data_IF_807817349480
#
_entry.id   IF_807817349480
#
_cell.length_a   1.000
_cell.length_b   1.000
_cell.length_c   1.000
_cell.angle_alpha   90.00
_cell.angle_beta   90.00
_cell.angle_gamma   90.00
#
_symmetry.space_group_name_H-M   'P 1'
#
loop_
_entity.id
_entity.type
_entity.pdbx_description
1 polymer ?
#
# COMPACT_ATOMS: atom_id res chain seq x y z
N UNK A 1 5.42 60.62 -10.37
CA UNK A 1 6.09 59.60 -10.36
C UNK A 1 6.29 59.52 -12.13
N UNK A 2 7.81 59.08 -12.10
CA UNK A 2 8.38 58.88 -13.36
C UNK A 2 9.10 57.73 -13.99
N UNK A 3 8.97 57.24 -15.05
CA UNK A 3 9.11 55.61 -15.38
C UNK A 3 10.33 55.03 -15.29
N UNK A 4 11.10 55.82 -14.13
CA UNK A 4 12.73 55.79 -13.54
C UNK A 4 12.68 54.83 -12.32
N UNK A 5 11.05 54.25 -11.96
CA UNK A 5 11.21 53.84 -10.13
C UNK A 5 10.75 52.44 -10.53
N UNK A 6 10.39 51.71 -11.74
CA UNK A 6 10.20 50.48 -12.28
C UNK A 6 11.54 49.25 -12.60
N UNK A 7 12.72 49.91 -12.41
CA UNK A 7 14.32 48.84 -12.77
C UNK A 7 14.81 48.46 -11.53
N UNK A 8 13.93 48.49 -10.16
CA UNK A 8 14.20 47.85 -9.29
C UNK A 8 13.94 46.39 -8.67
N UNK A 9 14.41 45.13 -9.87
CA UNK A 9 14.39 43.81 -9.06
C UNK A 9 15.88 43.17 -9.72
N UNK A 10 16.90 42.75 -8.99
CA UNK A 10 17.90 42.22 -9.90
C UNK A 10 17.75 40.81 -9.74
N UNK A 11 17.13 40.31 -10.31
CA UNK A 11 16.49 38.66 -10.51
C UNK A 11 16.52 38.41 -12.26
N UNK A 12 16.36 39.27 -12.72
CA UNK A 12 16.05 39.11 -14.21
C UNK A 12 17.43 39.03 -15.08
N UNK A 13 18.75 39.66 -14.55
CA UNK A 13 19.33 39.43 -15.43
C UNK A 13 20.13 38.12 -15.60
N UNK A 14 20.09 37.47 -14.77
CA UNK A 14 20.97 36.11 -14.53
C UNK A 14 20.63 35.12 -15.72
N UNK A 15 19.37 34.74 -16.14
CA UNK A 15 19.06 33.93 -17.03
C UNK A 15 19.62 34.31 -18.74
N UNK A 16 19.91 35.26 -18.49
CA UNK A 16 20.59 35.56 -20.42
C UNK A 16 21.91 36.10 -20.23
N UNK A 17 22.70 35.41 -19.06
CA UNK A 17 23.84 35.36 -19.20
C UNK A 17 24.49 33.97 -19.48
N UNK A 18 23.88 33.16 -19.19
CA UNK A 18 23.85 31.29 -19.43
C UNK A 18 24.07 31.08 -20.55
N UNK A 19 23.48 32.06 -21.38
CA UNK A 19 23.35 31.66 -22.97
C UNK A 19 24.56 31.76 -23.83
N UNK A 20 25.77 32.67 -22.94
CA UNK A 20 26.80 33.01 -23.55
C UNK A 20 27.97 31.86 -23.43
N UNK A 21 27.51 30.37 -23.26
CA UNK A 21 28.48 29.67 -22.84
C UNK A 21 28.52 28.16 -23.32
N UNK A 22 27.80 28.06 -24.36
CA UNK A 22 27.32 26.80 -24.92
C UNK A 22 26.96 26.73 -26.56
N UNK A 23 27.81 26.35 -27.42
CA UNK A 23 27.72 26.11 -28.58
C UNK A 23 26.65 25.12 -29.31
N UNK A 24 25.63 25.44 -28.93
CA UNK A 24 24.80 24.36 -29.20
C UNK A 24 23.63 24.47 -30.22
N UNK A 25 23.01 23.58 -31.29
CA UNK A 25 22.95 23.74 -32.50
C UNK A 25 21.64 24.59 -32.57
N UNK A 26 21.23 25.31 -33.42
CA UNK A 26 20.23 26.39 -33.65
C UNK A 26 18.85 25.73 -33.06
N UNK A 27 18.73 24.69 -33.45
CA UNK A 27 17.39 23.88 -32.80
C UNK A 27 17.21 23.91 -31.32
N UNK A 28 18.40 23.56 -30.79
CA UNK A 28 18.31 23.57 -29.43
C UNK A 28 17.84 24.93 -28.73
N UNK A 29 18.54 25.92 -29.14
CA UNK A 29 18.14 26.87 -29.01
C UNK A 29 16.73 27.60 -28.70
N UNK A 30 16.17 27.21 -30.16
CA UNK A 30 14.58 27.43 -30.45
C UNK A 30 13.88 26.83 -29.23
N UNK A 31 14.46 25.76 -28.60
CA UNK A 31 13.58 24.79 -27.75
C UNK A 31 13.91 25.80 -26.29
N UNK A 32 15.28 25.86 -26.22
CA UNK A 32 15.23 26.47 -24.68
C UNK A 32 14.65 27.51 -24.71
N UNK A 33 14.44 28.24 -25.58
CA UNK A 33 13.53 29.58 -25.87
C UNK A 33 12.35 29.46 -25.50
N UNK A 34 11.39 28.29 -26.42
CA UNK A 34 10.14 27.95 -26.03
C UNK A 34 10.09 27.34 -24.58
N UNK A 35 11.09 26.90 -23.93
CA UNK A 35 10.90 26.30 -22.53
C UNK A 35 11.20 27.68 -21.42
N UNK A 36 11.74 28.63 -21.94
CA UNK A 36 12.08 29.93 -21.17
C UNK A 36 10.77 30.75 -21.55
N UNK A 37 9.73 30.65 -22.41
CA UNK A 37 9.24 31.63 -22.32
C UNK A 37 7.75 31.05 -22.41
N UNK A 38 7.70 29.47 -21.89
CA UNK A 38 6.09 29.02 -21.52
C UNK A 38 6.24 29.38 -19.75
N UNK A 39 5.29 29.86 -20.09
CA UNK A 39 4.29 30.06 -18.96
C UNK A 39 4.42 29.14 -17.29
N UNK A 40 5.24 29.11 -16.64
CA UNK A 40 5.33 28.36 -15.11
C UNK A 40 3.60 28.12 -15.23
N UNK A 41 3.76 26.37 -15.16
CA UNK A 41 2.53 25.63 -14.95
C UNK A 41 2.06 26.01 -13.93
N UNK A 42 1.04 26.90 -13.47
CA UNK A 42 0.15 27.05 -12.41
C UNK A 42 0.92 25.62 -11.18
N UNK A 43 1.25 26.15 -10.17
CA UNK A 43 1.23 25.28 -9.03
C UNK A 43 0.24 24.41 -8.57
N UNK A 44 -0.04 23.01 -8.25
CA UNK A 44 -1.27 22.52 -8.37
C UNK A 44 -1.81 22.93 -7.07
N UNK A 45 -3.10 23.35 -6.82
CA UNK A 45 -3.75 23.46 -6.15
C UNK A 45 -3.87 22.90 -5.10
N UNK A 46 -3.19 23.42 -3.76
CA UNK A 46 -3.52 22.32 -2.42
C UNK A 46 -4.13 21.59 -2.36
N UNK A 47 -4.37 20.51 -2.21
CA UNK A 47 -5.35 19.54 -2.01
C UNK A 47 -5.89 19.62 -0.50
N UNK A 48 -7.34 19.16 -0.06
CA UNK A 48 -7.67 19.72 1.27
C UNK A 48 -7.09 18.38 2.20
N UNK A 49 -7.22 18.57 3.19
CA UNK A 49 -6.60 17.36 4.15
C UNK A 49 -7.84 16.08 3.68
N UNK A 50 -9.35 16.91 3.86
CA UNK A 50 -10.17 15.40 3.60
C UNK A 50 -9.69 14.17 2.18
N UNK A 51 -9.81 15.40 1.26
CA UNK A 51 -9.05 14.81 0.18
C UNK A 51 -8.05 13.88 -0.39
N UNK A 52 -7.16 14.26 0.47
CA UNK A 52 -5.54 13.67 0.58
C UNK A 52 -5.89 12.65 1.19
N UNK A 53 -6.83 12.48 2.79
CA UNK A 53 -7.01 10.95 3.55
C UNK A 53 -7.50 10.12 2.59
N UNK A 54 -8.74 10.60 1.70
CA UNK A 54 -9.25 9.94 0.05
C UNK A 54 -7.82 9.02 -0.83
N UNK A 55 -7.36 10.01 -0.50
CA UNK A 55 -5.97 9.53 -1.65
C UNK A 55 -5.52 8.44 -1.14
N UNK A 56 -5.17 8.74 0.43
CA UNK A 56 -4.08 7.79 0.98
C UNK A 56 -4.82 6.53 0.91
N UNK A 57 -6.17 6.17 1.20
CA UNK A 57 -6.82 5.28 1.38
C UNK A 57 -7.29 4.43 0.26
N UNK A 58 -7.39 5.23 -0.98
CA UNK A 58 -6.93 4.51 -2.56
C UNK A 58 -5.85 3.86 -2.35
N UNK A 59 -4.72 4.81 -2.04
CA UNK A 59 -3.52 4.27 -2.34
C UNK A 59 -2.73 3.00 -1.71
N UNK A 60 -3.37 3.05 -0.38
CA UNK A 60 -3.07 1.60 0.52
C UNK A 60 -3.79 0.18 0.08
N UNK A 61 -4.69 1.02 -0.54
CA UNK A 61 -6.16 -0.04 -1.49
C UNK A 61 -4.90 -0.98 -2.75
N UNK A 62 -5.04 0.03 -3.55
CA UNK A 62 -4.05 -0.25 -4.81
C UNK A 62 -2.49 -0.71 -4.06
N UNK A 63 -1.21 -0.23 -3.28
CA UNK A 63 -0.24 -0.84 -3.03
C UNK A 63 -0.28 -2.45 -2.16
N UNK A 64 -1.72 -2.06 -1.39
CA UNK A 64 -1.40 -3.62 -1.00
C UNK A 64 -2.06 -4.63 -1.70
N UNK A 65 -2.94 -4.46 -2.42
CA UNK A 65 -2.76 -5.43 -3.82
C UNK A 65 -2.27 -6.08 -4.61
N UNK A 66 -1.04 -4.72 -5.29
CA UNK A 66 0.44 -5.14 -5.48
C UNK A 66 1.34 -6.20 -4.84
N UNK A 67 1.23 -5.67 -3.41
CA UNK A 67 2.41 -6.06 -2.55
C UNK A 67 1.78 -7.69 -2.39
N UNK A 68 0.36 -7.95 -2.31
CA UNK A 68 -0.19 -9.42 -2.00
C UNK A 68 0.14 -10.13 -3.10
N UNK A 69 0.13 -9.77 -4.55
CA UNK A 69 -0.08 -10.22 -5.69
C UNK A 69 0.87 -10.79 -5.79
N UNK A 70 2.36 -9.57 -5.41
CA UNK A 70 3.72 -10.06 -5.33
C UNK A 70 4.27 -11.26 -4.78
N UNK A 71 3.31 -11.36 -3.52
CA UNK A 71 3.87 -12.32 -2.64
C UNK A 71 3.25 -13.96 -3.06
N UNK A 72 1.83 -13.63 -3.36
CA UNK A 72 1.18 -14.57 -3.65
C UNK A 72 1.31 -15.59 -5.21
N UNK A 73 2.13 -15.21 -5.43
CA UNK A 73 2.58 -15.58 -7.00
C UNK A 73 2.12 -16.83 -7.62
N UNK A 74 2.15 -17.58 -6.71
CA UNK A 74 1.62 -19.23 -7.07
C UNK A 74 0.85 -20.24 -6.26
N UNK A 75 -0.19 -19.59 -5.87
CA UNK A 75 -1.20 -20.49 -5.02
C UNK A 75 -1.55 -21.13 -5.80
N UNK A 76 -1.06 -22.96 -4.61
CA UNK A 76 -1.46 -24.29 -5.40
C UNK A 76 -2.59 -24.88 -4.52
N UNK A 77 -3.66 -25.45 -5.35
CA UNK A 77 -4.82 -25.78 -4.76
C UNK A 77 -4.57 -26.73 -3.73
N UNK A 78 -3.59 -27.64 -3.37
CA UNK A 78 -3.74 -28.49 -2.52
C UNK A 78 -2.80 -27.49 -1.44
N UNK A 79 -2.03 -26.26 -1.20
CA UNK A 79 -2.22 -25.27 -0.37
C UNK A 79 -3.11 -24.92 0.49
N UNK A 80 -4.11 -24.48 -0.22
CA UNK A 80 -5.20 -24.03 0.17
C UNK A 80 -6.33 -25.12 0.99
N UNK A 81 -6.30 -25.98 0.32
CA UNK A 81 -7.04 -27.61 1.29
C UNK A 81 -5.96 -27.79 2.50
N UNK A 82 -4.67 -27.72 2.59
CA UNK A 82 -4.17 -28.18 3.88
C UNK A 82 -4.30 -26.95 4.70
N UNK A 83 -4.40 -25.38 4.36
CA UNK A 83 -4.46 -24.64 5.40
C UNK A 83 -6.19 -24.63 5.78
N UNK A 84 -7.47 -25.31 5.03
CA UNK A 84 -8.52 -25.09 5.59
C UNK A 84 -8.19 -26.82 6.67
N UNK A 85 -7.20 -27.90 6.16
CA UNK A 85 -7.65 -28.80 7.32
C UNK A 85 -6.91 -28.17 8.55
N UNK A 86 -5.78 -27.49 8.35
CA UNK A 86 -5.21 -27.21 9.53
C UNK A 86 -6.17 -26.36 10.57
N UNK A 87 -6.58 -25.15 9.85
CA UNK A 87 -7.47 -24.73 10.70
C UNK A 87 -8.70 -24.84 11.16
N UNK A 88 -9.29 -25.88 10.52
CA UNK A 88 -10.55 -27.14 10.89
C UNK A 88 -10.11 -27.56 12.47
N UNK A 89 -8.25 -28.10 12.34
CA UNK A 89 -7.67 -29.44 13.33
C UNK A 89 -7.73 -28.14 14.42
N UNK A 90 -7.46 -26.96 14.39
CA UNK A 90 -7.06 -26.07 15.24
C UNK A 90 -8.19 -25.44 16.16
N UNK A 91 -8.98 -25.44 15.33
CA UNK A 91 -10.60 -25.44 16.27
C UNK A 91 -10.86 -25.99 16.91
N UNK A 92 -10.70 -27.90 16.54
CA UNK A 92 -11.15 -28.82 16.99
C UNK A 92 -10.57 -28.71 18.41
N UNK A 93 -8.82 -29.04 18.32
CA UNK A 93 -8.46 -28.07 19.63
C UNK A 93 -8.59 -27.42 20.27
N UNK A 94 -8.87 -26.47 20.06
CA UNK A 94 -9.38 -25.42 21.01
C UNK A 94 -11.26 -25.84 21.46
N UNK A 95 -11.78 -26.37 20.46
CA UNK A 95 -13.05 -26.89 21.27
C UNK A 95 -12.86 -28.43 23.01
N UNK A 96 -11.57 -28.90 22.11
CA UNK A 96 -10.95 -29.97 22.74
C UNK A 96 -10.96 -29.78 24.22
N UNK A 97 -9.97 -28.66 24.49
CA UNK A 97 -9.54 -27.96 25.67
C UNK A 97 -10.51 -27.08 26.06
N UNK A 98 -11.24 -26.78 25.62
CA UNK A 98 -12.66 -26.31 26.10
C UNK A 98 -12.97 -27.33 27.18
N UNK A 99 -13.81 -28.19 26.43
CA UNK A 99 -14.45 -29.05 27.17
C UNK A 99 -13.44 -29.80 28.64
N UNK A 100 -12.08 -29.87 28.09
CA UNK A 100 -11.19 -30.72 29.02
C UNK A 100 -11.38 -29.58 30.44
N UNK A 101 -11.34 -28.00 30.49
CA UNK A 101 -10.79 -27.84 31.24
C UNK A 101 -11.20 -27.87 32.84
N UNK A 102 -9.42 -27.68 33.33
CA UNK A 102 -9.51 -28.18 34.76
C UNK A 102 -9.99 -27.72 36.00
N UNK A 103 -11.38 -28.27 36.76
CA UNK A 103 -11.96 -27.83 37.87
C UNK A 103 -11.15 -26.79 38.91
N UNK A 104 -10.14 -27.08 39.85
CA UNK A 104 -9.17 -26.39 40.41
C UNK A 104 -8.57 -25.53 40.17
N UNK A 105 -8.31 -24.25 40.96
CA UNK A 105 -8.46 -23.19 40.70
C UNK A 105 -6.54 -23.14 40.22
N UNK A 106 -5.72 -23.90 41.14
CA UNK A 106 -4.34 -23.66 40.39
C UNK A 106 -3.89 -24.24 39.39
N UNK A 107 -4.67 -25.22 38.50
CA UNK A 107 -4.29 -25.41 36.94
C UNK A 107 -5.15 -24.78 36.29
N UNK A 108 -6.27 -23.95 36.13
CA UNK A 108 -7.35 -23.31 36.07
C UNK A 108 -6.23 -22.09 35.47
N UNK A 109 -5.13 -21.19 36.10
CA UNK A 109 -4.57 -20.05 35.57
C UNK A 109 -3.99 -20.28 33.87
N UNK A 110 -3.08 -21.53 34.16
CA UNK A 110 -2.36 -22.09 33.11
C UNK A 110 -3.14 -22.48 31.60
N UNK A 111 -4.49 -22.66 31.99
CA UNK A 111 -5.19 -24.09 31.33
C UNK A 111 -6.11 -22.87 30.28
N UNK A 112 -6.43 -21.48 31.32
CA UNK A 112 -7.04 -20.57 30.87
C UNK A 112 -5.80 -19.88 29.71
N UNK A 113 -4.78 -19.73 30.15
CA UNK A 113 -3.42 -18.83 28.46
C UNK A 113 -3.49 -19.55 27.88
N UNK A 114 -3.35 -21.31 27.95
CA UNK A 114 -3.18 -21.92 26.64
C UNK A 114 -4.42 -22.39 25.80
N UNK A 115 -5.70 -21.90 26.41
CA UNK A 115 -6.91 -22.26 25.65
C UNK A 115 -6.87 -20.90 24.74
N UNK A 116 -6.40 -19.43 25.63
CA UNK A 116 -6.02 -18.52 24.66
C UNK A 116 -5.61 -18.04 23.52
N UNK A 117 -4.52 -18.85 23.99
CA UNK A 117 -3.20 -19.51 22.80
C UNK A 117 -4.21 -19.87 21.68
N UNK A 118 -4.35 -21.39 21.46
CA UNK A 118 -5.58 -22.09 21.15
C UNK A 118 -6.67 -21.46 20.18
N UNK A 119 -6.98 -20.19 21.03
CA UNK A 119 -8.34 -19.66 20.30
C UNK A 119 -7.94 -18.77 19.55
N UNK A 120 -6.92 -17.87 19.57
CA UNK A 120 -6.16 -16.95 18.75
C UNK A 120 -5.98 -17.79 17.44
N UNK A 121 -5.01 -18.87 17.40
CA UNK A 121 -4.14 -19.43 16.52
C UNK A 121 -5.65 -19.83 15.72
N UNK A 122 -6.79 -20.52 16.13
CA UNK A 122 -7.79 -20.53 14.99
C UNK A 122 -8.53 -19.34 14.46
N UNK A 123 -8.38 -18.32 15.34
CA UNK A 123 -9.17 -16.99 14.96
C UNK A 123 -8.29 -16.72 13.77
N UNK A 124 -7.07 -16.63 13.87
CA UNK A 124 -6.18 -15.91 12.87
C UNK A 124 -5.88 -17.05 11.28
N UNK A 125 -6.18 -17.80 11.77
CA UNK A 125 -6.45 -19.24 10.98
C UNK A 125 -7.62 -18.86 9.61
N UNK A 126 -9.08 -18.92 10.20
CA UNK A 126 -9.98 -18.54 9.83
C UNK A 126 -10.06 -17.07 9.15
N UNK A 127 -9.85 -15.90 9.94
CA UNK A 127 -9.21 -14.82 9.26
C UNK A 127 -8.69 -14.89 8.25
N UNK A 128 -7.92 -15.28 8.05
CA UNK A 128 -6.69 -15.37 7.29
C UNK A 128 -7.81 -16.41 5.87
N UNK A 129 -8.26 -17.18 6.02
CA UNK A 129 -9.29 -17.95 5.14
C UNK A 129 -10.07 -17.07 4.44
N UNK A 130 -10.28 -16.45 5.23
CA UNK A 130 -11.78 -15.49 5.09
C UNK A 130 -11.24 -14.45 4.10
N UNK A 131 -9.73 -13.55 4.19
CA UNK A 131 -9.20 -12.91 3.34
C UNK A 131 -9.01 -13.08 2.02
N UNK A 132 -8.27 -14.33 1.63
CA UNK A 132 -8.09 -15.53 0.93
C UNK A 132 -9.15 -15.72 0.39
N UNK A 133 -10.33 -15.75 0.46
CA UNK A 133 -11.44 -16.11 -0.38
C UNK A 133 -12.04 -14.89 -0.80
N UNK A 134 -12.19 -14.04 -0.49
CA UNK A 134 -12.19 -12.51 -0.79
C UNK A 134 -11.30 -12.08 -1.92
N UNK A 135 -9.88 -12.31 -2.15
CA UNK A 135 -9.00 -12.05 -2.93
C UNK A 135 -9.25 -13.09 -4.40
N UNK A 136 -9.70 -14.05 -4.04
CA UNK A 136 -9.75 -15.19 -4.82
C UNK A 136 -11.12 -14.90 -5.80
N UNK A 137 -12.08 -14.37 -5.11
CA UNK A 137 -13.41 -13.77 -5.40
C UNK A 137 -13.47 -12.43 -6.44
N UNK A 138 -12.11 -11.77 -5.74
CA UNK A 138 -12.13 -10.25 -6.90
C UNK A 138 -11.15 -10.83 -7.76
N UNK A 139 -10.75 -11.67 -8.20
CA UNK A 139 -9.63 -11.85 -9.01
C UNK A 139 -8.75 -11.52 -8.81
N UNK A 140 -7.88 -11.35 -7.50
CA UNK A 140 -6.53 -10.56 -7.38
C UNK A 140 -5.48 -11.73 -7.12
N UNK A 141 -5.58 -13.26 -6.95
CA UNK A 141 -5.05 -14.13 -6.55
C UNK A 141 -5.38 -15.48 -7.24
N UNK A 142 -4.50 -15.63 -8.44
CA UNK A 142 -4.75 -17.29 -9.56
C UNK A 142 -4.44 -18.27 -8.55
N UNK A 143 -5.49 -19.24 -8.86
CA UNK A 143 -5.24 -20.66 -8.20
C UNK A 143 -4.68 -21.40 -9.10
N UNK A 144 -3.09 -22.42 -8.97
CA UNK A 144 -2.97 -22.97 -10.23
C UNK A 144 -3.66 -24.32 -10.29
N UNK A 145 -4.74 -24.39 -11.21
CA UNK A 145 -5.05 -26.28 -11.26
C UNK A 145 -6.53 -26.03 -10.87
N UNK A 146 -7.19 -24.97 -11.01
CA UNK A 146 -8.66 -24.52 -10.82
C UNK A 146 -8.86 -23.45 -11.86
N UNK A 147 -9.71 -23.95 -12.58
CA UNK A 147 -10.47 -23.31 -14.13
C UNK A 147 -11.96 -23.23 -13.60
#
# INVERSE_FOLDING_TARGET
MTLSELAGYPGRDNALQWFHRSSGKPRERLRMLEEALAVPQPDPEPVSAGAFVEQIEESIQEHSKREIMSVLVHLKQNEIKALVRRAAHAKGRYLAALVDMPRSQCSRKTAIEELTLARQEYEELEKGLEILRHLILDNDVQINGVR
#
